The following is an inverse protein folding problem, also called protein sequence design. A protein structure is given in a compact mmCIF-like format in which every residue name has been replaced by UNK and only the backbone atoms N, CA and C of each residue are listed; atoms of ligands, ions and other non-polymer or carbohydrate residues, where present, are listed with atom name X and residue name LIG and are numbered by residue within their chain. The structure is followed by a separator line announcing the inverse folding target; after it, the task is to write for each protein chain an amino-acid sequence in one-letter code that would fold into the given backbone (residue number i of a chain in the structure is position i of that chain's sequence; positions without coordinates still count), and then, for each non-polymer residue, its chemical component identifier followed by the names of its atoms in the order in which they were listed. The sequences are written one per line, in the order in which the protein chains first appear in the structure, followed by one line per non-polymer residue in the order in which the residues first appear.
data_IF_054130790529
#
_entry.id   IF_054130790529
#
_cell.length_a   1.000
_cell.length_b   1.000
_cell.length_c   1.000
_cell.angle_alpha   90.00
_cell.angle_beta   90.00
_cell.angle_gamma   90.00
#
_symmetry.space_group_name_H-M   'P 1'
#
loop_
_entity.id
_entity.type
_entity.pdbx_description
1 polymer ?
#
# COMPACT_ATOMS: atom_id res chain seq x y z
N UNK A 1 7.37 10.90 4.17
CA UNK A 1 5.55 10.35 4.45
C UNK A 1 5.70 9.09 4.89
N UNK A 2 4.83 9.20 6.09
CA UNK A 2 4.80 7.76 6.63
C UNK A 2 3.17 6.92 6.06
N UNK A 3 3.52 5.67 5.92
CA UNK A 3 2.42 5.01 5.03
C UNK A 3 3.19 3.50 4.99
N UNK A 4 2.27 2.28 4.36
CA UNK A 4 2.72 1.42 3.75
C UNK A 4 2.34 0.95 2.48
N UNK A 5 3.62 0.86 1.53
CA UNK A 5 3.51 0.43 -0.07
C UNK A 5 3.57 -1.42 -0.12
N UNK A 6 2.95 -1.80 -1.07
CA UNK A 6 2.81 -3.40 -0.90
C UNK A 6 2.04 -3.95 -0.78
N UNK A 7 0.81 -3.07 -0.34
CA UNK A 7 0.10 -4.37 0.91
C UNK A 7 -0.87 -4.26 -0.25
N UNK A 8 -1.36 -5.66 0.01
CA UNK A 8 -2.34 -5.95 -0.60
C UNK A 8 -3.51 -6.75 -0.27
N UNK A 9 -4.54 -7.21 -0.49
CA UNK A 9 -6.00 -7.25 -0.01
C UNK A 9 -5.85 -8.76 0.18
N UNK A 10 -5.85 -9.35 1.82
CA UNK A 10 -5.74 -10.95 1.35
C UNK A 10 -4.25 -11.10 1.51
N UNK A 11 -3.26 -10.52 1.42
CA UNK A 11 -1.89 -11.01 1.86
C UNK A 11 -1.53 -11.29 3.36
N UNK A 12 -0.44 -11.95 3.73
CA UNK A 12 -0.10 -12.38 5.00
C UNK A 12 0.94 -10.99 5.66
N UNK A 13 1.55 -9.91 4.75
CA UNK A 13 2.08 -8.96 4.90
C UNK A 13 2.79 -8.40 3.57
N UNK A 14 2.91 -7.05 3.90
CA UNK A 14 3.54 -6.26 2.41
C UNK A 14 4.25 -6.50 1.97
N UNK A 15 4.34 -6.65 0.57
CA UNK A 15 5.77 -6.90 -0.06
C UNK A 15 6.53 -5.41 -0.18
N UNK A 16 6.22 -4.35 0.15
CA UNK A 16 7.06 -2.78 0.02
C UNK A 16 6.92 -3.08 -1.80
N UNK A 17 6.54 -3.45 -2.45
CA UNK A 17 6.29 -3.28 -3.92
C UNK A 17 5.62 -2.91 -4.43
N UNK A 18 5.67 -1.96 -5.50
CA UNK A 18 4.18 -1.10 -6.27
C UNK A 18 3.33 -0.36 -5.21
N UNK A 19 2.82 0.55 -5.87
CA UNK A 19 1.92 1.81 -5.12
C UNK A 19 0.98 1.23 -6.12
N UNK A 20 0.23 1.03 -6.97
CA UNK A 20 -0.75 0.50 -7.78
C UNK A 20 -0.82 -0.80 -8.74
N UNK A 21 -0.75 -1.53 -8.60
CA UNK A 21 -0.96 -3.06 -9.11
C UNK A 21 -2.38 -3.13 -9.64
N UNK A 22 -2.47 -3.94 -10.89
CA UNK A 22 -3.85 -4.77 -10.80
C UNK A 22 -3.17 -6.19 -10.75
N UNK A 23 -2.14 -6.35 -10.67
CA UNK A 23 -1.76 -8.09 -9.99
C UNK A 23 -1.53 -8.19 -8.73
N UNK A 24 -2.10 -9.47 -8.49
CA UNK A 24 -1.73 -10.39 -6.87
C UNK A 24 -0.28 -9.71 -6.65
N UNK A 25 0.37 -9.32 -5.61
CA UNK A 25 1.29 -9.33 -4.90
C UNK A 25 1.70 -10.60 -4.05
N UNK A 26 0.70 -11.73 -3.61
CA UNK A 26 0.95 -12.65 -3.03
C UNK A 26 -0.25 -13.88 -3.36
N UNK A 27 -0.06 -14.84 -3.31
CA UNK A 27 -0.89 -16.00 -3.88
C UNK A 27 -2.23 -15.87 -3.01
N UNK A 28 -1.91 -15.72 -1.71
CA UNK A 28 -3.48 -15.45 -0.74
C UNK A 28 -4.35 -14.36 -1.34
N UNK A 29 -3.77 -13.43 -2.01
CA UNK A 29 -4.22 -12.28 -2.32
C UNK A 29 -6.22 -12.50 -2.37
N UNK A 30 -6.47 -12.04 -2.07
CA UNK A 30 -8.30 -12.19 -1.80
C UNK A 30 -8.81 -10.84 -3.33
N UNK A 31 -10.18 -11.56 -3.68
CA UNK A 31 -10.94 -10.53 -4.27
C UNK A 31 -11.41 -9.09 -3.57
N UNK A 32 -11.65 -8.13 -3.92
CA UNK A 32 -12.29 -7.03 -3.72
C UNK A 32 -13.73 -7.44 -2.94
N UNK A 33 -14.07 -6.55 -1.97
CA UNK A 33 -15.37 -7.07 -1.09
C UNK A 33 -16.16 -5.55 -1.23
N UNK A 34 -15.91 -4.20 -1.73
CA UNK A 34 -16.16 -3.24 -1.81
C UNK A 34 -17.30 -3.05 -2.94
N UNK A 35 -18.50 -2.63 -3.17
CA UNK A 35 -19.24 -2.13 -4.24
C UNK A 35 -18.85 -1.38 -5.08
N UNK A 36 -19.27 -0.72 -6.42
CA UNK A 36 -18.62 -0.03 -7.11
C UNK A 36 -19.07 1.26 -6.94
N UNK A 37 -20.25 1.79 -6.48
CA UNK A 37 -20.89 2.83 -5.68
C UNK A 37 -19.78 3.66 -4.62
N UNK A 38 -18.67 2.61 -3.93
CA UNK A 38 -18.09 2.75 -2.80
C UNK A 38 -16.48 2.87 -2.69
N UNK A 39 -15.94 2.75 -4.17
CA UNK A 39 -14.69 3.06 -4.37
C UNK A 39 -13.81 4.82 -4.28
N UNK A 40 -13.13 4.67 -4.00
CA UNK A 40 -12.90 6.20 -3.94
C UNK A 40 -11.58 6.30 -4.59
N UNK A 41 -10.94 5.95 -5.22
CA UNK A 41 -9.70 5.67 -6.20
C UNK A 41 -10.06 4.96 -7.73
N UNK A 42 -9.48 5.62 -8.67
CA UNK A 42 -9.63 4.81 -10.07
C UNK A 42 -11.41 4.37 -10.58
N UNK A 43 -12.05 5.39 -10.03
CA UNK A 43 -13.17 5.50 -10.33
C UNK A 43 -14.54 5.26 -11.60
N UNK A 44 -13.40 5.68 -12.65
CA UNK A 44 -14.10 6.01 -13.65
C UNK A 44 -13.40 4.64 -14.93
N UNK A 45 -12.83 3.56 -14.20
CA UNK A 45 -12.63 2.50 -15.09
C UNK A 45 -13.58 1.52 -15.11
N UNK A 46 -13.37 0.18 -16.16
CA UNK A 46 -14.15 -0.83 -15.80
C UNK A 46 -13.64 -1.70 -15.19
N UNK A 47 -14.59 -2.18 -13.87
CA UNK A 47 -14.53 -3.17 -13.26
C UNK A 47 -13.43 -4.58 -14.06
N UNK A 48 -12.37 -4.66 -13.20
CA UNK A 48 -11.41 -5.84 -13.42
C UNK A 48 -10.59 -5.67 -15.00
N UNK A 49 -10.50 -4.10 -15.79
CA UNK A 49 -9.93 -4.12 -17.01
C UNK A 49 -8.80 -4.15 -16.42
N UNK A 50 -7.87 -4.17 -17.56
CA UNK A 50 -6.37 -3.16 -17.65
C UNK A 50 -6.23 -2.39 -16.47
N UNK A 51 -7.02 -1.36 -16.32
CA UNK A 51 -6.72 -0.17 -15.92
C UNK A 51 -7.40 -0.03 -14.72
N UNK A 52 -7.57 -1.12 -14.06
CA UNK A 52 -7.72 -1.07 -12.82
C UNK A 52 -7.17 -1.17 -12.06
N UNK A 53 -5.93 -0.43 -12.05
CA UNK A 53 -4.92 -0.64 -11.21
C UNK A 53 -4.63 -0.71 -9.99
N UNK A 54 -5.67 -0.28 -9.08
CA UNK A 54 -6.01 -0.38 -7.84
C UNK A 54 -7.10 -1.49 -7.44
N UNK A 55 -7.16 -2.51 -7.99
CA UNK A 55 -8.58 -3.45 -7.65
C UNK A 55 -7.67 -4.30 -6.22
N UNK A 56 -6.24 -4.47 -5.72
CA UNK A 56 -5.98 -5.30 -5.11
C UNK A 56 -5.69 -4.40 -4.04
N UNK A 57 -5.49 -3.26 -4.30
CA UNK A 57 -5.50 -2.04 -2.92
C UNK A 57 -6.43 -2.28 -1.37
N UNK A 58 -6.18 -1.50 -0.37
CA UNK A 58 -6.40 -1.81 0.81
C UNK A 58 -7.88 -1.24 0.78
N UNK A 59 -7.96 0.08 0.52
CA UNK A 59 -9.26 0.49 -0.12
C UNK A 59 -10.00 -0.33 -1.49
N UNK A 60 -10.09 -1.45 -1.45
CA UNK A 60 -11.03 -2.21 -2.00
C UNK A 60 -11.45 -3.69 -0.98
N UNK A 61 -11.09 -3.42 -0.37
CA UNK A 61 -11.78 -4.76 0.79
C UNK A 61 -10.90 -4.06 1.80
N UNK A 62 -11.29 -2.88 3.05
CA UNK A 62 -10.87 -2.62 3.94
C UNK A 62 -10.74 -3.51 5.41
N UNK A 63 -9.73 -3.76 6.00
CA UNK A 63 -9.64 -4.11 7.15
C UNK A 63 -8.84 -5.79 6.52
N UNK A 64 -8.79 -6.10 5.49
CA UNK A 64 -8.04 -7.39 4.62
C UNK A 64 -6.63 -7.47 4.24
N UNK A 65 -6.22 -5.81 4.67
CA UNK A 65 -5.06 -5.61 3.59
C UNK A 65 -4.11 -5.47 5.07
N UNK A 66 -2.65 -5.79 5.12
CA UNK A 66 -1.75 -5.83 5.93
C UNK A 66 -1.51 -4.71 6.22
N UNK A 67 -0.63 -3.98 7.31
CA UNK A 67 0.27 -2.50 7.00
C UNK A 67 1.83 -2.94 7.84
N UNK A 68 2.65 -2.03 7.64
CA UNK A 68 3.50 -2.55 7.97
C UNK A 68 3.90 -2.53 9.94
N UNK A 69 3.19 -1.02 9.71
CA UNK A 69 3.12 -0.01 11.07
C UNK A 69 1.81 0.30 11.19
N UNK A 70 1.16 0.33 12.53
CA UNK A 70 0.07 0.89 12.81
C UNK A 70 0.65 3.02 12.84
N UNK A 71 1.37 3.14 13.06
CA UNK A 71 2.08 4.74 12.41
C UNK A 71 2.27 4.79 11.21
N UNK A 72 2.70 3.88 10.53
CA UNK A 72 2.91 3.98 8.90
C UNK A 72 4.80 3.77 8.94
N UNK A 73 5.03 3.28 8.09
CA UNK A 73 7.01 2.97 7.27
C UNK A 73 7.29 4.12 6.68
N UNK A 74 8.14 4.73 7.50
CA UNK A 74 8.91 6.14 6.72
C UNK A 74 9.46 5.72 5.81
N UNK A 75 8.82 6.35 4.26
CA UNK A 75 8.98 6.39 2.68
C UNK A 75 8.09 5.16 2.69
N UNK A 76 6.94 4.47 3.39
CA UNK A 76 5.95 3.22 2.40
C UNK A 76 7.03 1.70 2.43
N UNK A 77 7.77 2.06 2.65
CA UNK A 77 8.88 0.81 2.06
C UNK A 77 10.40 0.61 3.23
N UNK A 78 11.00 -0.33 2.70
CA UNK A 78 12.77 -0.19 3.26
C UNK A 78 13.54 -0.28 1.82
N UNK A 79 12.92 -0.33 0.83
CA UNK A 79 13.62 -0.48 -0.62
C UNK A 79 13.26 0.89 -0.86
N UNK A 80 14.09 1.64 -1.95
CA UNK A 80 14.04 2.53 -2.76
C UNK A 80 13.91 1.85 -3.96
N UNK A 81 12.64 1.88 -4.09
CA UNK A 81 11.82 1.44 -5.37
C UNK A 81 11.73 2.41 -6.38
N UNK A 82 11.82 2.16 -7.87
CA UNK A 82 12.32 3.22 -9.03
C UNK A 82 10.81 3.06 -9.49
N UNK A 83 10.15 4.20 -10.09
CA UNK A 83 8.94 3.77 -10.76
C UNK A 83 8.13 4.72 -10.28
N UNK A 84 6.46 5.07 -11.04
CA UNK A 84 5.34 5.56 -10.90
C UNK A 84 5.08 5.47 -9.10
N UNK A 85 4.65 6.44 -8.48
CA UNK A 85 3.88 6.25 -7.15
C UNK A 85 5.23 6.11 -5.64
N UNK A 86 6.91 6.13 -6.23
CA UNK A 86 7.72 6.00 -5.14
C UNK A 86 7.32 7.53 -4.50
N UNK A 87 7.60 7.13 -3.10
CA UNK A 87 8.13 7.88 -2.22
C UNK A 87 9.27 8.09 -1.70
N UNK A 88 10.01 8.41 -1.60
CA UNK A 88 11.06 8.94 -1.09
C UNK A 88 11.50 9.98 0.25
N UNK A 89 12.10 9.08 1.09
CA UNK A 89 11.54 9.56 2.72
C UNK A 89 13.27 10.02 2.40
N UNK A 90 12.87 11.65 2.29
CA UNK A 90 14.23 12.07 2.81
C UNK A 90 14.52 12.23 4.90
N UNK A 91 16.24 11.70 4.75
CA UNK A 91 16.09 11.90 6.09
C UNK A 91 16.15 13.08 7.07
N UNK A 92 15.57 12.75 8.13
CA UNK A 92 15.95 13.38 9.11
C UNK A 92 16.52 13.26 10.21
N UNK A 93 17.19 14.10 11.47
CA UNK A 93 17.68 14.27 12.32
C UNK A 93 16.46 12.97 13.50
N UNK A 94 15.97 12.27 13.20
CA UNK A 94 14.41 11.68 13.98
C UNK A 94 14.62 10.52 13.31
N UNK A 95 14.36 10.23 11.74
CA UNK A 95 14.07 9.30 11.61
C UNK A 95 14.50 9.14 9.89
N UNK A 96 14.91 7.74 9.12
CA UNK A 96 15.23 7.73 8.25
C UNK A 96 14.25 6.67 7.31
N UNK A 97 14.52 6.31 5.88
CA UNK A 97 13.49 5.78 5.39
C UNK A 97 13.78 4.52 5.51
N UNK A 98 12.57 3.89 5.91
CA UNK A 98 12.29 2.56 5.94
C UNK A 98 11.90 2.55 7.72
N UNK A 99 12.18 3.65 8.79
CA UNK A 99 11.83 3.29 10.22
C UNK A 99 10.31 3.05 10.77
N UNK A 100 9.81 1.90 11.15
CA UNK A 100 8.40 2.02 11.45
C UNK A 100 8.02 2.99 12.77
N UNK A 101 7.35 3.62 12.43
CA UNK A 101 6.87 5.24 12.94
C UNK A 101 6.42 4.70 14.22
N UNK A 102 5.90 3.42 14.69
CA UNK A 102 5.41 2.81 16.00
C UNK A 102 7.25 3.31 17.10
N UNK A 103 8.05 3.00 16.26
CA UNK A 103 8.95 2.43 17.16
C UNK A 103 10.17 4.44 17.23
N UNK A 104 9.85 4.86 15.87
CA UNK A 104 10.48 5.99 16.33
C UNK A 104 10.21 7.82 16.02
N UNK A 105 8.44 7.49 16.29
CA UNK A 105 7.91 8.78 16.93
C UNK A 105 7.55 8.74 18.11
N UNK A 106 7.41 9.63 18.42
CA UNK A 106 6.35 10.00 20.40
C UNK A 106 5.34 9.63 19.97
N UNK A 107 5.22 8.95 21.26
CA UNK A 107 3.56 8.21 21.73
C UNK A 107 3.02 9.31 22.30
#
# INVERSE_FOLDING_TARGET
LWFSQGCTIGCASCTGIGSHTQRRLCESAMEPTLPRWAWTMNRHVKEGSAQDTYRYNPWRAPGFAPVFDACGRAGGTDRANFGPGVAVFSDTMFAKGGDMGSEVLPR
#
